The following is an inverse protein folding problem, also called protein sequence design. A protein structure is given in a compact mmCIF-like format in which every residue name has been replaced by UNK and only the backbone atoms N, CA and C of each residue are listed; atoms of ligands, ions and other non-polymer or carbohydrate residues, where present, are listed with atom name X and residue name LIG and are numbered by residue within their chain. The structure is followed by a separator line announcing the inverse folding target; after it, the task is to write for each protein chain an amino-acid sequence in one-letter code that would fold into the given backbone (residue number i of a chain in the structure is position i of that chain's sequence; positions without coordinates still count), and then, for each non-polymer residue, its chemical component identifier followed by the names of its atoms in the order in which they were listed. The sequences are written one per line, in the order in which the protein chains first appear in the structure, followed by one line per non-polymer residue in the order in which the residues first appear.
data_IF_113688552977
#
_entry.id   IF_113688552977
#
_cell.length_a   1.000
_cell.length_b   1.000
_cell.length_c   1.000
_cell.angle_alpha   90.00
_cell.angle_beta   90.00
_cell.angle_gamma   90.00
#
_symmetry.space_group_name_H-M   'P 1'
#
loop_
_entity.id
_entity.type
_entity.pdbx_description
1 polymer ?
#
# COMPACT_ATOMS: atom_id res chain seq x y z
N UNK A 1 21.75 9.63 -3.47
CA UNK A 1 21.29 11.46 -3.07
C UNK A 1 21.58 10.39 -1.54
N UNK A 2 22.49 11.23 -1.02
CA UNK A 2 22.60 10.89 0.67
C UNK A 2 22.12 12.35 1.40
N UNK A 3 21.16 12.07 1.11
CA UNK A 3 20.65 13.27 1.63
C UNK A 3 19.07 13.37 2.33
N UNK A 4 18.00 13.12 2.22
CA UNK A 4 16.64 12.59 2.67
C UNK A 4 17.05 12.73 3.98
N UNK A 5 17.36 13.43 5.01
CA UNK A 5 17.59 13.69 6.58
C UNK A 5 16.43 13.27 6.97
N UNK A 6 16.70 12.97 8.23
CA UNK A 6 15.32 12.17 8.66
C UNK A 6 14.75 13.40 9.32
N UNK A 7 13.70 13.56 8.29
CA UNK A 7 12.87 14.74 8.50
C UNK A 7 11.87 13.91 10.56
N UNK A 8 11.95 14.53 11.11
CA UNK A 8 11.27 14.37 12.23
C UNK A 8 9.49 15.48 11.81
N UNK A 9 8.66 14.39 10.83
CA UNK A 9 7.51 15.47 10.51
C UNK A 9 6.76 16.03 11.86
N UNK A 10 7.16 17.58 11.96
CA UNK A 10 6.35 18.04 13.06
C UNK A 10 4.69 18.37 12.36
N UNK A 11 4.16 18.33 13.65
CA UNK A 11 2.61 17.93 13.59
C UNK A 11 2.37 19.62 12.36
N UNK A 12 1.41 19.05 11.20
CA UNK A 12 1.57 20.28 10.35
C UNK A 12 1.53 19.35 8.82
N UNK A 13 1.83 20.78 7.81
CA UNK A 13 1.77 20.32 6.82
C UNK A 13 2.94 20.48 6.32
N UNK A 14 4.06 19.48 5.61
CA UNK A 14 5.73 19.08 4.98
C UNK A 14 5.07 19.25 3.35
N UNK A 15 6.14 20.66 3.55
CA UNK A 15 5.93 20.74 2.02
C UNK A 15 7.50 20.26 0.76
N UNK A 16 7.49 19.45 -0.07
CA UNK A 16 8.75 19.24 -0.47
C UNK A 16 8.61 19.81 -2.18
N UNK A 17 10.02 20.95 -1.85
CA UNK A 17 9.73 21.72 -3.14
C UNK A 17 11.30 21.55 -3.91
N UNK A 18 11.44 21.93 -5.24
CA UNK A 18 12.46 21.27 -5.88
C UNK A 18 12.45 21.56 -7.26
N UNK A 19 13.37 21.59 -8.15
CA UNK A 19 13.31 21.92 -10.03
C UNK A 19 12.59 20.17 -10.28
N UNK A 20 12.36 20.53 -11.36
CA UNK A 20 11.75 19.65 -11.96
C UNK A 20 13.11 17.75 -12.14
N UNK A 21 12.58 16.92 -11.99
CA UNK A 21 13.76 15.93 -12.17
C UNK A 21 14.69 15.38 -10.62
N UNK A 22 14.27 16.61 -10.10
CA UNK A 22 14.73 16.36 -8.37
C UNK A 22 14.24 15.08 -7.68
N UNK A 23 13.35 14.05 -8.07
CA UNK A 23 12.80 13.00 -7.23
C UNK A 23 11.80 13.58 -6.61
N UNK A 24 10.96 14.33 -6.39
CA UNK A 24 9.90 15.03 -5.56
C UNK A 24 8.86 14.01 -5.24
N UNK A 25 8.66 13.31 -6.37
CA UNK A 25 7.75 12.42 -7.09
C UNK A 25 7.65 10.99 -6.33
N UNK A 26 9.54 10.83 -6.12
CA UNK A 26 9.60 9.71 -5.85
C UNK A 26 9.68 9.03 -3.93
N UNK A 27 9.05 10.48 -3.49
CA UNK A 27 9.38 10.43 -2.15
C UNK A 27 7.97 9.88 -1.88
N UNK A 28 7.04 10.34 -2.96
CA UNK A 28 5.57 10.07 -2.46
C UNK A 28 5.55 8.40 -2.94
N UNK A 29 6.47 8.18 -4.34
CA UNK A 29 6.40 6.95 -4.83
C UNK A 29 7.07 5.51 -3.43
N UNK A 30 7.74 5.82 -2.78
CA UNK A 30 8.67 5.36 -1.82
C UNK A 30 7.21 4.91 -0.66
N UNK A 31 6.76 6.25 -0.56
CA UNK A 31 5.52 5.87 0.35
C UNK A 31 4.30 4.67 0.21
N UNK A 32 4.24 4.82 -0.94
CA UNK A 32 2.88 3.73 -1.50
C UNK A 32 3.77 2.62 -1.58
N UNK A 33 4.98 2.43 -1.77
CA UNK A 33 5.85 1.43 -2.23
C UNK A 33 6.10 0.16 -0.91
N UNK A 34 6.24 1.26 0.10
CA UNK A 34 6.22 0.64 2.00
C UNK A 34 5.13 0.11 2.40
N UNK A 35 4.09 0.59 1.93
CA UNK A 35 2.95 0.61 2.07
C UNK A 35 1.92 -0.62 1.75
N UNK A 36 2.51 -1.22 0.16
CA UNK A 36 2.48 -2.40 -0.06
C UNK A 36 1.93 -2.36 -1.52
N UNK A 37 2.14 -1.04 -2.28
CA UNK A 37 1.71 -1.11 -3.45
C UNK A 37 2.51 -1.82 -4.04
N UNK A 38 2.09 -2.98 -5.23
CA UNK A 38 2.53 -4.26 -6.03
C UNK A 38 2.42 -4.16 -7.56
N UNK A 39 1.79 -2.38 -7.86
CA UNK A 39 1.28 -2.43 -9.44
C UNK A 39 2.84 -1.58 -9.78
N UNK A 40 3.63 -2.12 -10.37
CA UNK A 40 4.57 -1.50 -10.85
C UNK A 40 3.91 0.05 -12.01
N UNK A 41 2.98 -0.25 -12.18
CA UNK A 41 2.43 1.07 -13.28
C UNK A 41 2.34 2.25 -12.36
N UNK A 42 1.98 1.77 -11.36
CA UNK A 42 1.97 3.16 -10.29
C UNK A 42 3.20 3.82 -9.84
N UNK A 43 4.17 3.24 -9.65
CA UNK A 43 5.24 3.17 -9.46
C UNK A 43 5.89 3.61 -10.98
N UNK A 44 5.86 4.16 -11.78
CA UNK A 44 6.20 4.74 -13.28
C UNK A 44 6.93 3.47 -13.55
N UNK A 45 7.09 2.53 -13.06
CA UNK A 45 7.86 0.84 -13.84
C UNK A 45 6.78 0.51 -14.77
N UNK A 46 7.28 -0.49 -15.91
CA UNK A 46 6.52 -1.40 -16.58
C UNK A 46 6.54 -2.88 -15.32
N UNK A 47 7.90 -3.19 -14.70
CA UNK A 47 8.00 -4.00 -14.07
C UNK A 47 8.45 -3.65 -12.58
N UNK A 48 8.46 -4.22 -11.51
CA UNK A 48 8.81 -3.64 -9.95
C UNK A 48 10.34 -3.59 -10.13
N UNK A 49 11.03 -4.48 -10.60
CA UNK A 49 12.49 -4.37 -10.33
C UNK A 49 13.06 -3.25 -10.96
N UNK A 50 12.21 -2.28 -12.11
CA UNK A 50 13.01 -0.84 -12.56
C UNK A 50 12.56 0.30 -11.11
N UNK A 51 12.26 0.02 -9.90
CA UNK A 51 12.38 1.23 -8.76
C UNK A 51 13.89 0.57 -8.18
N UNK A 52 14.71 -0.31 -8.67
CA UNK A 52 15.99 -0.93 -8.06
C UNK A 52 16.67 0.90 -9.09
N UNK A 53 17.83 1.41 -8.41
CA UNK A 53 18.35 1.74 -9.16
C UNK A 53 19.35 1.62 -10.48
N UNK A 54 19.60 1.71 -11.26
CA UNK A 54 20.04 0.84 -12.39
C UNK A 54 21.73 1.40 -12.98
N UNK A 55 21.99 2.33 -12.20
CA UNK A 55 23.31 3.34 -12.29
C UNK A 55 22.86 4.79 -13.11
N UNK A 56 23.95 5.27 -13.25
CA UNK A 56 23.95 6.26 -14.10
C UNK A 56 25.62 6.40 -14.70
N UNK A 57 25.68 7.57 -15.52
CA UNK A 57 27.28 7.35 -16.11
C UNK A 57 28.24 7.90 -14.79
N UNK A 58 27.92 8.58 -13.28
CA UNK A 58 28.12 8.61 -12.19
C UNK A 58 28.23 7.71 -10.70
N UNK A 59 27.32 6.65 -11.54
CA UNK A 59 27.09 6.06 -10.04
C UNK A 59 26.53 4.49 -11.00
N UNK A 60 27.80 3.37 -10.15
CA UNK A 60 27.24 2.00 -10.16
C UNK A 60 25.48 1.74 -10.04
N UNK A 61 25.14 0.72 -10.88
CA UNK A 61 24.02 0.15 -10.27
C UNK A 61 23.61 -0.78 -8.72
N UNK A 62 22.60 -0.46 -8.37
CA UNK A 62 22.28 -0.95 -6.85
C UNK A 62 22.10 -2.65 -7.02
N UNK A 63 21.65 -3.39 -6.37
CA UNK A 63 21.37 -4.65 -6.13
C UNK A 63 19.56 -5.17 -5.23
N UNK A 64 19.93 -3.73 -4.66
CA UNK A 64 18.70 -3.78 -3.56
C UNK A 64 17.78 -2.27 -3.66
N UNK A 65 16.64 -2.54 -3.80
CA UNK A 65 15.87 -1.20 -3.50
C UNK A 65 15.59 -1.35 -1.68
N UNK A 66 15.89 -0.53 -0.94
CA UNK A 66 15.16 -0.48 0.21
C UNK A 66 14.31 0.83 0.73
N UNK A 67 13.17 0.89 1.18
CA UNK A 67 12.55 2.11 1.99
C UNK A 67 11.51 1.93 3.05
N UNK A 68 12.24 2.56 4.38
CA UNK A 68 11.78 2.34 5.85
C UNK A 68 11.24 3.48 5.94
N UNK A 69 9.82 3.65 6.52
CA UNK A 69 8.90 4.37 7.07
C UNK A 69 8.69 4.00 8.59
N UNK A 70 9.04 5.55 9.33
CA UNK A 70 9.43 5.55 11.24
C UNK A 70 8.10 6.14 11.28
N UNK A 71 7.38 5.31 11.95
CA UNK A 71 5.92 6.46 12.80
C UNK A 71 5.96 5.89 14.10
N UNK A 72 6.00 7.47 14.81
CA UNK A 72 5.62 7.71 16.31
C UNK A 72 3.93 6.94 16.72
N UNK A 73 3.98 6.01 17.44
CA UNK A 73 2.67 5.10 18.12
C UNK A 73 2.48 6.22 19.36
N UNK A 74 2.75 6.53 19.94
CA UNK A 74 2.97 7.26 21.28
C UNK A 74 1.15 7.41 21.50
N UNK A 75 0.37 7.63 20.70
CA UNK A 75 -1.20 7.87 20.67
C UNK A 75 -2.00 6.67 20.56
N UNK A 76 -0.66 5.61 20.36
CA UNK A 76 -1.81 4.17 20.17
C UNK A 76 -2.60 4.24 18.67
N UNK A 77 -2.49 4.93 17.62
CA UNK A 77 -3.00 4.91 16.57
C UNK A 77 -2.92 3.51 15.55
N UNK A 78 -1.59 3.22 15.84
CA UNK A 78 -1.34 1.94 15.12
C UNK A 78 -1.63 0.80 16.10
N UNK A 79 -2.42 -0.04 16.18
CA UNK A 79 -2.85 -1.22 16.56
C UNK A 79 -1.78 -2.38 17.18
N UNK A 80 -0.76 -2.00 17.46
CA UNK A 80 0.61 -2.79 17.94
C UNK A 80 1.19 -1.77 19.35
N UNK A 81 1.80 -2.89 20.08
CA UNK A 81 2.08 -2.26 21.32
C UNK A 81 3.51 -1.53 21.41
N UNK A 82 3.99 -1.41 20.19
CA UNK A 82 5.27 -0.28 20.31
C UNK A 82 4.62 1.29 20.57
N UNK A 83 5.85 2.00 21.18
CA UNK A 83 6.05 3.30 20.90
C UNK A 83 6.41 3.96 19.48
N UNK A 84 7.33 3.22 18.92
CA UNK A 84 7.82 3.27 17.58
C UNK A 84 7.79 2.60 16.64
N UNK A 85 7.10 2.80 15.51
CA UNK A 85 7.05 1.34 14.77
C UNK A 85 7.83 1.30 13.23
N UNK A 86 8.23 0.68 12.77
CA UNK A 86 8.95 1.32 11.74
C UNK A 86 8.82 -0.43 10.41
N UNK A 87 8.47 0.32 9.19
CA UNK A 87 7.93 -0.58 8.26
C UNK A 87 9.21 -0.41 7.30
N UNK A 88 9.44 -1.65 6.80
CA UNK A 88 10.62 -1.89 5.87
C UNK A 88 10.44 -2.69 4.61
N UNK A 89 10.16 -2.06 3.43
CA UNK A 89 10.12 -2.83 1.95
C UNK A 89 11.64 -3.17 1.41
N UNK A 90 12.42 -4.41 1.11
CA UNK A 90 12.65 -4.57 0.24
C UNK A 90 12.80 -5.36 -1.08
N UNK A 91 13.68 -5.15 -1.76
CA UNK A 91 13.49 -5.83 -3.36
C UNK A 91 14.96 -6.14 -3.91
N UNK A 92 15.01 -6.97 -4.34
CA UNK A 92 16.49 -7.84 -5.23
C UNK A 92 15.94 -7.48 -6.31
N UNK A 93 17.02 -7.68 -7.35
CA UNK A 93 16.83 -8.09 -8.53
C UNK A 93 17.12 -8.81 -8.72
N UNK A 94 16.62 -9.98 -7.96
CA UNK A 94 16.14 -11.58 -8.14
C UNK A 94 14.38 -11.70 -7.88
N UNK A 95 13.85 -10.18 -7.93
CA UNK A 95 12.31 -10.10 -7.63
C UNK A 95 11.83 -10.39 -6.49
N UNK A 96 13.12 -11.44 -5.34
CA UNK A 96 12.56 -11.04 -3.72
C UNK A 96 12.27 -9.74 -3.34
N UNK A 97 10.71 -9.75 -2.98
CA UNK A 97 10.29 -9.05 -2.16
C UNK A 97 10.14 -9.13 -0.29
N UNK A 98 10.50 -8.58 0.09
CA UNK A 98 10.49 -8.69 1.93
C UNK A 98 9.85 -7.37 2.53
N UNK A 99 9.51 -8.02 3.60
CA UNK A 99 8.47 -7.22 4.31
C UNK A 99 9.15 -7.08 5.76
N UNK A 100 9.37 -5.84 6.23
CA UNK A 100 9.92 -6.16 8.05
C UNK A 100 9.19 -5.05 8.73
N UNK A 101 8.66 -5.41 10.11
CA UNK A 101 8.15 -4.63 10.96
C UNK A 101 8.81 -4.72 12.41
N UNK A 102 9.79 -3.41 12.35
CA UNK A 102 10.32 -3.04 13.63
C UNK A 102 12.09 -4.13 13.16
N UNK A 103 12.27 -4.31 12.04
CA UNK A 103 12.87 -4.82 11.69
C UNK A 103 13.42 -7.08 11.69
N UNK A 104 11.79 -7.52 12.00
CA UNK A 104 11.44 -8.84 12.02
C UNK A 104 10.30 -8.88 10.55
N UNK A 105 10.60 -10.16 9.63
CA UNK A 105 10.15 -10.71 8.44
C UNK A 105 8.45 -10.23 9.02
N UNK A 106 7.77 -10.18 8.09
CA UNK A 106 6.34 -10.23 7.95
C UNK A 106 5.40 -10.25 6.70
N UNK A 107 4.56 -10.68 6.78
CA UNK A 107 3.66 -10.74 5.57
C UNK A 107 2.85 -9.16 4.74
N UNK A 108 2.74 -8.83 3.83
CA UNK A 108 2.13 -7.77 3.18
C UNK A 108 1.24 -7.44 3.89
N UNK A 109 0.23 -8.70 4.05
CA UNK A 109 -1.50 -8.81 4.79
C UNK A 109 -1.31 -8.28 6.07
N UNK A 110 0.03 -8.52 7.13
CA UNK A 110 0.42 -7.51 8.14
C UNK A 110 0.33 -6.30 8.12
N UNK A 111 1.00 -6.25 7.42
CA UNK A 111 1.34 -4.34 7.13
C UNK A 111 0.12 -3.79 7.38
N UNK A 112 -1.50 -4.42 5.96
CA UNK A 112 -2.29 -3.79 5.83
C UNK A 112 -3.37 -3.86 6.67
N UNK A 113 -3.22 -5.03 7.48
CA UNK A 113 -4.00 -5.05 8.70
C UNK A 113 -3.69 -4.08 9.83
N UNK A 114 -2.44 -3.74 9.83
CA UNK A 114 -1.90 -2.52 11.23
C UNK A 114 -2.42 -1.61 10.56
N UNK A 115 -2.06 -1.24 9.19
CA UNK A 115 -2.80 0.17 8.81
C UNK A 115 -3.86 0.46 8.52
N UNK A 116 -4.47 -0.25 8.53
CA UNK A 116 -6.13 -0.05 8.26
C UNK A 116 -6.61 0.49 9.24
N UNK A 117 -7.75 1.60 8.62
CA UNK A 117 -8.61 2.47 9.58
C UNK A 117 -7.55 3.54 9.75
N UNK A 118 -6.16 3.64 9.95
CA UNK A 118 -5.50 4.58 10.05
C UNK A 118 -5.37 6.07 9.09
N UNK A 119 -6.09 5.82 7.57
CA UNK A 119 -5.72 6.47 6.39
C UNK A 119 -4.64 6.74 5.78
N UNK A 120 -3.69 5.00 5.89
CA UNK A 120 -2.75 4.77 5.48
C UNK A 120 -2.08 3.86 4.80
N UNK A 121 -3.15 3.25 4.48
CA UNK A 121 -3.18 2.10 3.64
C UNK A 121 -2.89 2.07 2.00
N UNK A 122 -2.41 1.56 1.52
CA UNK A 122 -2.63 1.27 0.19
C UNK A 122 -3.37 1.90 -0.65
N UNK A 123 -5.12 1.86 -0.46
CA UNK A 123 -6.06 1.42 -0.66
C UNK A 123 -6.82 3.11 -0.03
N UNK A 124 -6.16 3.90 1.17
CA UNK A 124 -6.65 4.53 1.50
C UNK A 124 -6.39 6.25 1.30
N UNK A 125 -5.99 6.31 0.06
CA UNK A 125 -5.55 7.76 -0.80
C UNK A 125 -4.48 8.53 -0.42
N UNK A 126 -3.66 7.32 0.25
CA UNK A 126 -2.01 8.26 0.99
C UNK A 126 -1.80 9.35 0.01
N UNK A 127 -1.82 9.11 -1.40
CA UNK A 127 -1.64 10.44 -2.27
C UNK A 127 -2.92 10.73 -2.94
N UNK A 128 -3.38 11.95 -2.27
CA UNK A 128 -4.07 12.77 -3.52
C UNK A 128 -3.45 13.16 -4.80
N UNK A 129 -3.58 12.13 -5.95
CA UNK A 129 -3.49 12.14 -7.50
C UNK A 129 -3.99 13.28 -7.73
N UNK A 130 -3.55 13.45 -9.16
CA UNK A 130 -4.74 14.33 -9.89
C UNK A 130 -5.89 14.04 -10.53
N UNK A 131 -5.93 12.35 -11.01
CA UNK A 131 -7.22 11.33 -10.87
C UNK A 131 -8.11 11.69 -9.65
N UNK A 132 -7.64 11.76 -8.36
CA UNK A 132 -8.43 12.37 -7.33
C UNK A 132 -9.43 13.64 -7.73
N UNK A 133 -8.49 14.19 -7.70
CA UNK A 133 -8.93 15.68 -7.90
C UNK A 133 -9.75 15.34 -9.60
N UNK A 134 -9.74 14.51 -10.48
CA UNK A 134 -10.41 14.75 -11.16
C UNK A 134 -11.95 14.20 -10.97
N UNK A 135 -11.92 13.14 -10.33
CA UNK A 135 -12.74 12.22 -9.81
C UNK A 135 -14.13 13.27 -8.88
N UNK A 136 -13.13 14.11 -8.06
CA UNK A 136 -14.10 14.89 -7.15
C UNK A 136 -14.79 15.94 -7.65
N UNK A 137 -14.23 16.78 -8.82
CA UNK A 137 -14.81 17.26 -9.56
C UNK A 137 -15.65 16.99 -10.81
N UNK A 138 -15.57 15.22 -10.95
CA UNK A 138 -16.63 14.66 -12.21
C UNK A 138 -18.02 14.86 -11.92
N UNK A 139 -18.69 14.76 -13.15
CA UNK A 139 -20.56 14.87 -12.72
C UNK A 139 -20.78 13.34 -12.63
N UNK A 140 -19.49 12.59 -12.88
CA UNK A 140 -20.33 11.35 -12.81
C UNK A 140 -20.72 10.91 -10.67
N UNK A 141 -21.76 10.57 -10.40
CA UNK A 141 -22.32 10.12 -8.64
C UNK A 141 -21.00 9.12 -8.08
N UNK A 142 -20.81 7.78 -9.18
CA UNK A 142 -20.07 7.07 -8.83
C UNK A 142 -18.71 7.01 -8.45
N UNK A 143 -18.28 8.05 -9.12
CA UNK A 143 -16.41 8.24 -8.77
C UNK A 143 -16.26 9.14 -7.62
N UNK A 144 -17.22 9.87 -7.42
CA UNK A 144 -17.49 10.59 -6.09
C UNK A 144 -17.81 9.95 -5.07
N UNK A 145 -18.34 8.94 -5.15
CA UNK A 145 -18.90 7.79 -4.40
C UNK A 145 -18.12 7.18 -3.28
N UNK A 146 -16.84 6.36 -4.39
CA UNK A 146 -15.68 5.75 -3.57
C UNK A 146 -15.16 6.74 -2.90
N UNK A 147 -14.76 7.95 -3.14
CA UNK A 147 -13.66 9.17 -2.50
C UNK A 147 -15.17 9.03 -0.77
N UNK A 148 -16.01 9.63 -0.94
CA UNK A 148 -16.69 10.08 0.30
C UNK A 148 -16.62 8.06 1.02
N UNK A 149 -17.04 7.32 0.53
CA UNK A 149 -16.82 5.81 1.61
C UNK A 149 -15.67 5.81 1.88
N UNK A 150 -14.32 6.29 1.19
CA UNK A 150 -13.15 6.25 1.56
C UNK A 150 -13.24 6.83 2.92
N UNK A 151 -13.73 8.43 2.61
CA UNK A 151 -13.52 9.53 3.70
C UNK A 151 -14.12 9.10 4.69
N UNK A 152 -15.37 8.30 4.64
CA UNK A 152 -16.03 7.56 5.74
C UNK A 152 -15.47 6.53 6.68
N UNK A 153 -14.19 5.75 5.95
CA UNK A 153 -13.82 4.78 6.53
C UNK A 153 -14.42 3.70 6.44
N UNK A 154 -15.35 3.10 5.28
CA UNK A 154 -16.33 2.10 5.65
C UNK A 154 -15.67 1.14 4.33
N UNK A 155 -14.50 1.31 3.54
CA UNK A 155 -14.09 0.40 2.85
C UNK A 155 -13.47 -0.56 3.68
N UNK A 156 -12.80 -0.77 4.69
CA UNK A 156 -12.69 -2.18 5.33
C UNK A 156 -14.12 -2.61 5.64
N UNK A 157 -15.43 -2.15 5.52
CA UNK A 157 -16.85 -3.00 6.27
C UNK A 157 -16.66 -3.35 4.36
N UNK A 158 -16.50 -3.02 3.57
CA UNK A 158 -16.84 -3.10 1.88
C UNK A 158 -16.49 -4.74 1.66
N UNK A 159 -14.72 -4.47 2.34
CA UNK A 159 -13.89 -5.35 1.91
C UNK A 159 -14.48 -6.71 1.98
N UNK A 160 -14.58 -6.54 3.66
CA UNK A 160 -15.19 -7.88 4.67
C UNK A 160 -15.85 -8.68 4.05
N UNK A 161 -17.29 -7.82 3.78
CA UNK A 161 -18.34 -8.32 2.94
C UNK A 161 -18.62 -8.52 1.64
N UNK A 162 -17.30 -7.65 0.89
CA UNK A 162 -16.67 -8.70 -0.24
C UNK A 162 -16.40 -9.95 -0.16
N UNK A 163 -15.78 -10.25 0.34
CA UNK A 163 -14.60 -11.57 0.74
C UNK A 163 -15.56 -12.33 1.37
N UNK A 164 -16.46 -11.79 2.50
CA UNK A 164 -17.43 -12.59 3.06
C UNK A 164 -18.76 -13.46 1.95
N UNK A 165 -19.35 -12.63 1.04
CA UNK A 165 -19.73 -12.98 -0.35
C UNK A 165 -19.17 -13.78 -0.91
N UNK A 166 -18.22 -13.54 -1.51
CA UNK A 166 -17.23 -14.74 -2.10
C UNK A 166 -17.39 -16.09 -1.77
N UNK A 167 -17.07 -16.24 -0.17
CA UNK A 167 -16.74 -17.41 0.32
C UNK A 167 -18.28 -18.40 0.76
N UNK A 168 -19.62 -17.40 0.80
CA UNK A 168 -20.28 -18.04 0.37
C UNK A 168 -20.63 -18.61 -0.53
N UNK A 169 -20.73 -17.67 -1.81
CA UNK A 169 -20.52 -18.55 -3.04
C UNK A 169 -20.18 -19.25 -3.22
N UNK A 170 -18.72 -19.59 -3.09
CA UNK A 170 -17.65 -21.07 -2.77
C UNK A 170 -18.43 -22.22 -2.30
N UNK A 171 -18.35 -21.97 -1.11
CA UNK A 171 -19.53 -22.79 -0.15
C UNK A 171 -20.53 -23.61 -0.50
N UNK A 172 -21.85 -22.79 -1.00
CA UNK A 172 -22.38 -22.88 -2.04
C UNK A 172 -22.35 -23.74 -3.14
N UNK A 173 -21.54 -23.40 -4.04
CA UNK A 173 -20.76 -24.51 -5.37
C UNK A 173 -20.94 -25.17 -4.53
N UNK A 174 -19.85 -25.49 -3.24
CA UNK A 174 -19.66 -27.09 -2.86
C UNK A 174 -20.70 -27.85 -2.00
N UNK A 175 -21.55 -27.40 -1.73
CA UNK A 175 -22.88 -28.00 -0.93
C UNK A 175 -23.27 -28.58 -2.63
N UNK A 176 -23.53 -27.83 -3.84
CA UNK A 176 -24.73 -28.11 -4.89
C UNK A 176 -23.78 -29.45 -5.06
N UNK A 177 -22.06 -29.27 -5.38
CA UNK A 177 -21.25 -30.68 -5.84
C UNK A 177 -21.97 -32.04 -4.27
N UNK A 178 -21.74 -31.42 -3.62
CA UNK A 178 -22.03 -33.03 -2.27
C UNK A 178 -23.85 -33.74 -2.26
N UNK A 179 -24.30 -32.96 -3.19
CA UNK A 179 -25.68 -32.71 -2.88
C UNK A 179 -25.69 -33.94 -4.65
N UNK A 180 -24.94 -33.56 -5.15
CA UNK A 180 -24.95 -34.76 -6.71
C UNK A 180 -24.57 -35.70 -6.37
N UNK A 181 -22.92 -36.07 -5.58
CA UNK A 181 -22.70 -37.05 -5.10
C UNK A 181 -23.41 -37.95 -4.21
N UNK A 182 -24.31 -37.61 -3.17
CA UNK A 182 -24.98 -38.02 -2.62
C UNK A 182 -26.27 -38.41 -3.79
N UNK A 183 -26.49 -38.15 -4.34
CA UNK A 183 -27.95 -38.67 -5.38
C UNK A 183 -27.32 -39.51 -6.25
N UNK A 184 -26.19 -39.73 -7.02
CA UNK A 184 -25.37 -40.56 -7.18
C UNK A 184 -25.24 -41.80 -6.73
N UNK A 185 -25.04 -41.87 -5.71
CA UNK A 185 -24.70 -43.13 -4.00
C UNK A 185 -26.06 -43.52 -4.09
N UNK A 186 -27.06 -43.11 -3.78
CA UNK A 186 -28.46 -43.75 -3.63
C UNK A 186 -29.23 -44.59 -4.79
#
# INVERSE_FOLDING_TARGET
HDGLSKGTAATGVTAIVGPNGCGKSNVSDAVRWVLGEQRARLMRGAKMEEVIFQGSSARRPVNVAEVSLHFSNEDGTLPVAFQEVVITRRLSRSGESEYLLNGTSCRLRDIHDMVRGTGLGADSGVGIEAKMLDALLSDRPDDRRELFEEAAGVGLYRDRRRTTARRLEETTVDLSRLDDLISEVQ
#
